data_IF_143282683494
#
_entry.id   IF_143282683494
#
_cell.length_a   1.000
_cell.length_b   1.000
_cell.length_c   1.000
_cell.angle_alpha   90.00
_cell.angle_beta   90.00
_cell.angle_gamma   90.00
#
_symmetry.space_group_name_H-M   'P 1'
#
loop_
_entity.id
_entity.type
_entity.pdbx_description
1 polymer ?
#
# COMPACT_ATOMS: atom_id res chain seq x y z
N UNK A 1 -14.53 -31.01 5.63
CA UNK A 1 -14.19 -30.73 4.15
C UNK A 1 -14.17 -29.32 4.22
N UNK A 2 -13.29 -28.73 3.46
CA UNK A 2 -12.53 -27.18 3.53
C UNK A 2 -13.48 -26.12 3.56
N UNK A 3 -13.39 -25.36 5.11
CA UNK A 3 -13.67 -24.03 4.78
C UNK A 3 -12.58 -23.42 4.80
N UNK A 4 -12.45 -22.95 3.50
CA UNK A 4 -11.44 -21.90 2.92
C UNK A 4 -11.59 -20.58 3.57
N UNK A 5 -10.62 -20.33 4.24
CA UNK A 5 -10.91 -19.31 5.15
C UNK A 5 -10.93 -18.26 3.58
N UNK A 6 -12.17 -17.25 3.66
CA UNK A 6 -11.29 -15.66 2.92
C UNK A 6 -10.22 -15.40 3.97
N UNK A 7 -9.10 -15.31 3.68
CA UNK A 7 -8.38 -14.04 4.45
C UNK A 7 -8.39 -12.67 3.42
N UNK A 8 -8.95 -12.21 4.07
CA UNK A 8 -9.08 -10.68 4.17
C UNK A 8 -7.89 -10.05 3.72
N UNK A 9 -7.04 -10.52 2.89
CA UNK A 9 -5.90 -9.77 2.68
C UNK A 9 -6.15 -8.95 1.58
N UNK A 10 -5.57 -7.51 2.10
CA UNK A 10 -5.77 -6.15 0.88
C UNK A 10 -5.51 -6.84 -0.09
N UNK A 11 -6.10 -6.55 -1.08
CA UNK A 11 -5.67 -6.49 -2.52
C UNK A 11 -4.72 -5.79 -3.28
N UNK A 12 -4.49 -4.80 -2.09
CA UNK A 12 -4.34 -3.32 -3.02
C UNK A 12 -2.92 -2.86 -2.06
N UNK A 13 -2.17 -3.80 -1.09
CA UNK A 13 -0.94 -3.54 -0.91
C UNK A 13 0.20 -3.99 -1.63
N UNK A 14 1.38 -3.53 -1.50
CA UNK A 14 2.85 -4.31 -2.30
C UNK A 14 2.37 -5.75 -1.34
N UNK A 15 2.59 -5.97 0.18
CA UNK A 15 2.52 -7.32 0.67
C UNK A 15 1.43 -8.32 0.30
N UNK A 16 0.29 -7.33 -0.18
CA UNK A 16 -1.18 -8.37 -0.44
C UNK A 16 -1.04 -8.40 -2.31
N UNK A 17 -0.19 -7.97 -2.93
CA UNK A 17 0.15 -7.61 -4.08
C UNK A 17 0.77 -8.93 -5.04
N UNK A 18 2.32 -9.18 -3.99
CA UNK A 18 3.40 -9.72 -3.86
C UNK A 18 3.56 -10.75 -3.85
N UNK A 19 2.78 -11.83 -4.86
CA UNK A 19 3.84 -13.43 -4.99
C UNK A 19 5.55 -12.99 -5.74
N UNK A 20 6.32 -12.35 -4.72
CA UNK A 20 7.57 -12.28 -4.51
C UNK A 20 8.66 -11.01 -5.94
N UNK A 21 8.05 -10.47 -6.21
CA UNK A 21 8.44 -9.12 -7.17
C UNK A 21 8.70 -7.98 -7.01
N UNK A 22 8.97 -7.61 -5.43
CA UNK A 22 9.47 -6.09 -5.26
C UNK A 22 10.70 -6.00 -5.37
N UNK A 23 11.14 -4.75 -6.44
CA UNK A 23 12.45 -4.67 -6.10
C UNK A 23 13.10 -3.53 -4.69
N UNK A 24 14.40 -4.91 -4.18
CA UNK A 24 15.13 -4.73 -2.98
C UNK A 24 15.16 -3.04 -2.48
N UNK A 25 15.24 -2.68 -3.69
CA UNK A 25 15.52 -0.80 -3.02
C UNK A 25 14.49 -0.24 -2.41
N UNK A 26 13.01 -0.48 -3.03
CA UNK A 26 12.04 -0.30 -2.46
C UNK A 26 11.59 -0.89 -1.29
N UNK A 27 11.85 -2.00 -0.96
CA UNK A 27 12.22 -2.17 0.66
C UNK A 27 13.01 -1.74 1.47
N UNK A 28 13.83 -1.50 1.03
CA UNK A 28 15.56 -0.44 1.95
C UNK A 28 14.88 0.84 2.07
N UNK A 29 14.19 1.45 1.26
CA UNK A 29 13.39 2.80 1.16
C UNK A 29 12.33 2.90 2.53
N UNK A 30 11.65 1.89 2.62
CA UNK A 30 10.44 1.67 3.48
C UNK A 30 11.33 1.34 4.90
N UNK A 31 12.33 0.38 5.12
CA UNK A 31 13.46 0.33 6.00
C UNK A 31 14.02 1.14 6.83
N UNK A 32 14.29 1.98 5.63
CA UNK A 32 15.01 3.29 6.39
C UNK A 32 13.86 4.56 6.54
N UNK A 33 12.48 4.53 6.36
CA UNK A 33 11.76 5.02 7.22
C UNK A 33 10.79 6.37 5.90
N UNK A 34 11.38 5.87 5.10
CA UNK A 34 10.82 6.68 3.49
C UNK A 34 9.54 5.67 2.94
N UNK A 35 8.53 6.62 2.62
CA UNK A 35 7.12 6.20 2.54
C UNK A 35 7.09 6.15 1.12
N UNK A 36 6.64 4.50 0.20
CA UNK A 36 6.37 4.66 -1.37
C UNK A 36 5.29 4.98 -1.60
N UNK A 37 5.09 6.04 -3.14
CA UNK A 37 4.10 6.54 -3.97
C UNK A 37 4.22 5.89 -4.87
N UNK A 38 3.17 5.06 -4.56
CA UNK A 38 2.82 3.93 -6.21
C UNK A 38 1.37 4.25 -6.63
N UNK A 39 1.24 4.21 -8.04
CA UNK A 39 -0.35 3.95 -9.01
C UNK A 39 -0.25 2.32 -8.54
N UNK A 40 -1.84 2.11 -8.07
CA UNK A 40 -2.51 1.04 -7.51
C UNK A 40 -3.03 1.20 -8.96
N UNK A 41 -3.04 -0.22 -9.86
CA UNK A 41 -3.99 -0.93 -10.93
C UNK A 41 -5.63 -1.07 -10.75
N UNK A 42 -5.59 -1.69 -9.03
CA UNK A 42 -6.84 -2.44 -8.66
C UNK A 42 -7.84 -1.48 -8.41
N UNK A 43 -7.02 -0.45 -7.55
CA UNK A 43 -7.81 0.52 -7.07
C UNK A 43 -7.94 1.92 -8.09
N UNK A 44 -7.39 1.82 -9.21
CA UNK A 44 -6.82 2.93 -9.96
C UNK A 44 -6.44 4.23 -9.30
N UNK A 45 -5.96 4.18 -8.37
CA UNK A 45 -5.61 5.50 -7.28
C UNK A 45 -4.06 5.42 -7.38
N UNK A 46 -3.71 6.39 -7.16
CA UNK A 46 -2.30 6.81 -6.39
C UNK A 46 -2.10 6.05 -4.76
N UNK A 47 -1.53 5.60 -4.10
CA UNK A 47 -1.63 5.08 -3.03
C UNK A 47 0.41 5.22 -2.35
N UNK A 48 -0.19 5.75 -1.26
CA UNK A 48 1.50 5.92 -0.28
C UNK A 48 1.21 4.78 0.82
N UNK A 49 2.27 3.82 0.96
CA UNK A 49 2.59 2.89 1.94
C UNK A 49 3.70 3.35 2.69
N UNK A 50 3.51 3.40 3.91
CA UNK A 50 4.28 4.04 4.92
C UNK A 50 4.81 2.39 5.34
N UNK A 51 5.98 3.54 6.35
CA UNK A 51 7.42 1.73 6.95
C UNK A 51 6.71 1.40 7.90
N UNK A 52 5.50 1.58 8.63
CA UNK A 52 4.67 0.97 9.91
C UNK A 52 3.64 -0.28 8.88
N UNK A 53 3.55 -0.29 8.14
CA UNK A 53 2.81 -1.09 6.84
C UNK A 53 1.11 -0.51 6.86
N UNK A 54 0.86 0.35 6.98
CA UNK A 54 -0.12 1.83 6.72
C UNK A 54 -0.25 2.09 5.46
N UNK A 55 -1.31 2.05 5.08
CA UNK A 55 -1.54 1.92 3.47
C UNK A 55 -2.80 3.31 3.09
N UNK A 56 -2.43 4.40 2.34
CA UNK A 56 -3.49 5.44 2.40
C UNK A 56 -3.60 5.57 0.57
N UNK A 57 -4.94 5.76 0.47
CA UNK A 57 -5.02 6.68 -0.92
C UNK A 57 -4.83 8.22 -0.75
N UNK A 58 -4.01 8.12 -2.01
CA UNK A 58 -4.18 9.60 -2.29
C UNK A 58 -4.32 10.65 -3.61
N UNK A 59 -4.94 11.64 -3.73
CA UNK A 59 -5.00 12.31 -5.02
C UNK A 59 -3.64 13.71 -4.78
N UNK A 60 -3.00 13.59 -5.50
CA UNK A 60 -1.89 14.57 -5.90
C UNK A 60 -2.76 15.72 -6.47
N UNK A 61 -2.65 16.92 -5.85
CA UNK A 61 -3.40 18.31 -6.35
C UNK A 61 -2.61 18.83 -6.39
N UNK A 62 -3.03 20.24 -6.84
CA UNK A 62 -1.96 21.25 -7.90
C UNK A 62 -0.58 21.22 -7.24
N UNK A 63 0.62 21.67 -7.62
CA UNK A 63 1.51 22.21 -7.09
C UNK A 63 1.94 21.03 -6.02
N UNK A 64 1.77 19.35 -6.35
CA UNK A 64 2.32 18.48 -6.03
C UNK A 64 1.97 17.97 -4.27
N UNK A 65 0.67 18.96 -4.01
CA UNK A 65 0.18 18.52 -2.75
C UNK A 65 -0.61 17.11 -2.28
N UNK A 66 -0.09 16.16 -1.64
CA UNK A 66 -0.77 15.28 -1.21
C UNK A 66 -1.99 15.25 -0.25
N UNK A 67 -3.02 14.99 -1.17
CA UNK A 67 -4.21 14.81 0.35
C UNK A 67 -4.85 13.92 0.04
N UNK A 68 -5.28 13.09 1.02
CA UNK A 68 -5.44 11.74 1.82
C UNK A 68 -7.05 11.74 1.31
N UNK A 69 -7.44 10.61 0.49
CA UNK A 69 -8.90 10.47 0.15
C UNK A 69 -9.65 9.39 1.53
N UNK A 70 -9.16 8.69 1.93
CA UNK A 70 -9.44 8.22 3.31
C UNK A 70 -9.22 8.87 4.33
N UNK A 71 -10.34 8.59 5.00
CA UNK A 71 -10.20 8.84 6.91
C UNK A 71 -9.19 7.98 7.77
N UNK A 72 -9.34 6.46 6.87
CA UNK A 72 -8.96 5.77 7.62
C UNK A 72 -7.59 4.36 6.70
N UNK A 73 -7.25 4.54 7.44
CA UNK A 73 -5.79 3.66 6.89
C UNK A 73 -5.77 2.82 7.17
N UNK A 74 -5.74 1.67 6.14
CA UNK A 74 -5.50 0.08 6.28
C UNK A 74 -4.42 -0.25 6.83
N UNK A 75 -3.88 -0.98 7.56
CA UNK A 75 -2.68 -1.18 8.42
C UNK A 75 -2.14 -3.16 7.49
N UNK A 76 -1.60 -3.30 7.19
CA UNK A 76 -0.81 -4.68 7.15
C UNK A 76 -0.76 -5.48 8.34
N UNK A 77 -1.27 -5.86 9.14
CA UNK A 77 -0.71 -7.18 9.96
C UNK A 77 -0.13 -7.86 9.71
N UNK A 78 1.26 -8.03 10.58
CA UNK A 78 2.06 -8.85 10.63
C UNK A 78 2.16 -10.00 11.13
#
# INVERSE_FOLDING_TARGET
MHDVGMTDEPEHSLSGVLDGTVDPAVLELLRAGIPIYYFDKVLDSIVEERPDGTVWRVELGPGARVSYMDDHPIRHGN
#
